data_IF_272900826021
#
_entry.id   IF_272900826021
#
_cell.length_a   1.000
_cell.length_b   1.000
_cell.length_c   1.000
_cell.angle_alpha   90.00
_cell.angle_beta   90.00
_cell.angle_gamma   90.00
#
_symmetry.space_group_name_H-M   'P 1'
#
loop_
_entity.id
_entity.type
_entity.pdbx_description
1 polymer ?
#
# COMPACT_ATOMS: atom_id res chain seq x y z
N UNK A 1 11.99 -23.12 19.32
CA UNK A 1 11.04 -22.59 20.68
C UNK A 1 10.10 -21.51 20.52
N UNK A 2 8.84 -21.47 20.95
CA UNK A 2 8.24 -20.11 21.00
C UNK A 2 8.51 -19.31 22.21
N UNK A 3 8.92 -18.42 21.82
CA UNK A 3 9.12 -16.88 23.20
C UNK A 3 8.42 -16.11 23.18
N UNK A 4 8.42 -14.90 23.74
CA UNK A 4 7.64 -13.74 24.11
C UNK A 4 6.22 -13.90 24.31
N UNK A 5 5.33 -14.99 24.85
CA UNK A 5 3.75 -15.21 24.68
C UNK A 5 3.67 -15.73 23.21
N UNK A 6 4.50 -16.18 22.13
CA UNK A 6 4.53 -16.71 21.05
C UNK A 6 4.72 -15.78 20.25
N UNK A 7 4.86 -14.79 20.00
CA UNK A 7 5.00 -13.49 18.85
C UNK A 7 6.55 -13.98 17.88
N UNK A 8 7.57 -14.89 18.86
CA UNK A 8 9.05 -15.48 18.17
C UNK A 8 8.47 -17.24 18.00
N UNK A 9 7.93 -17.89 16.75
CA UNK A 9 8.29 -19.16 16.59
C UNK A 9 9.06 -19.68 15.56
N UNK A 10 8.55 -18.64 13.96
CA UNK A 10 9.57 -19.29 13.13
C UNK A 10 10.76 -18.51 12.93
N UNK A 11 10.67 -16.98 13.41
CA UNK A 11 11.93 -16.34 12.92
C UNK A 11 13.47 -17.06 13.47
N UNK A 12 14.03 -17.82 12.70
CA UNK A 12 14.62 -18.32 13.27
C UNK A 12 16.23 -18.73 12.24
N UNK A 13 16.82 -18.83 11.92
CA UNK A 13 18.04 -18.87 10.67
C UNK A 13 17.96 -20.05 10.45
N UNK A 14 17.86 -21.72 10.99
CA UNK A 14 17.84 -22.52 10.64
C UNK A 14 16.63 -22.47 9.48
N UNK A 15 15.42 -22.08 9.74
CA UNK A 15 14.02 -21.78 9.19
C UNK A 15 14.39 -21.20 7.42
N UNK A 16 14.73 -20.01 7.90
CA UNK A 16 15.19 -19.01 6.75
C UNK A 16 16.27 -19.78 5.81
N UNK A 17 17.28 -20.05 6.63
CA UNK A 17 18.17 -20.85 5.85
C UNK A 17 17.73 -21.99 5.24
N UNK A 18 17.18 -22.53 5.52
CA UNK A 18 16.29 -23.82 4.49
C UNK A 18 15.00 -23.29 3.21
N UNK A 19 14.74 -22.35 3.47
CA UNK A 19 14.17 -21.61 2.59
C UNK A 19 14.86 -21.09 1.52
N UNK A 20 15.77 -19.91 2.03
CA UNK A 20 16.77 -18.89 0.98
C UNK A 20 17.73 -19.62 0.34
N UNK A 21 18.30 -21.39 1.05
CA UNK A 21 19.27 -21.47 0.03
C UNK A 21 19.38 -21.48 -1.46
N UNK A 22 20.59 -21.03 -2.08
CA UNK A 22 20.74 -21.75 -3.27
C UNK A 22 21.27 -22.69 -3.77
N UNK A 23 20.40 -23.80 -3.87
CA UNK A 23 20.75 -25.46 -4.19
C UNK A 23 22.05 -25.53 -4.84
N UNK A 24 22.02 -24.67 -6.09
CA UNK A 24 23.59 -24.87 -6.98
C UNK A 24 24.56 -24.16 -6.62
N UNK A 25 24.47 -23.26 -5.58
CA UNK A 25 25.57 -22.53 -5.03
C UNK A 25 26.20 -23.19 -3.69
N UNK A 26 27.34 -24.06 -4.37
CA UNK A 26 28.71 -24.44 -3.12
C UNK A 26 29.06 -24.27 -2.05
N UNK A 27 28.69 -22.57 -1.46
CA UNK A 27 29.13 -22.10 -0.97
C UNK A 27 27.67 -22.44 0.65
N UNK A 28 26.78 -22.03 -0.14
CA UNK A 28 25.29 -22.03 0.45
C UNK A 28 24.89 -23.97 1.03
N UNK A 29 25.90 -24.66 -0.18
CA UNK A 29 25.41 -26.18 0.36
C UNK A 29 26.44 -26.48 1.52
N UNK A 30 27.97 -25.97 1.39
CA UNK A 30 28.59 -26.24 2.66
C UNK A 30 28.19 -25.82 4.04
N UNK A 31 27.50 -24.21 3.90
CA UNK A 31 27.07 -23.58 5.15
C UNK A 31 25.73 -24.30 5.51
N UNK A 32 24.98 -24.96 4.77
CA UNK A 32 23.41 -25.56 5.26
C UNK A 32 23.87 -27.23 5.87
N UNK A 33 25.03 -27.77 5.07
CA UNK A 33 25.71 -28.96 5.99
C UNK A 33 26.41 -28.57 7.60
N UNK A 34 26.85 -27.50 7.61
CA UNK A 34 27.51 -26.90 8.65
C UNK A 34 27.31 -27.15 9.56
N UNK A 35 25.85 -26.17 9.31
CA UNK A 35 24.52 -25.67 10.29
C UNK A 35 23.84 -26.80 10.90
N UNK A 36 23.53 -28.05 10.05
CA UNK A 36 22.69 -28.64 9.72
C UNK A 36 20.59 -27.66 9.50
N UNK A 37 21.51 -27.28 8.58
CA UNK A 37 19.73 -26.84 8.31
C UNK A 37 18.95 -27.50 7.05
N UNK A 38 17.62 -27.98 7.18
CA UNK A 38 17.49 -28.64 6.24
C UNK A 38 16.54 -27.73 4.73
N UNK A 39 17.12 -28.30 4.00
CA UNK A 39 16.14 -27.36 2.76
C UNK A 39 14.56 -27.67 3.02
N UNK A 40 14.07 -26.49 2.60
CA UNK A 40 12.51 -26.51 2.62
C UNK A 40 11.98 -26.43 0.85
N UNK A 41 11.20 -26.65 0.83
CA UNK A 41 11.01 -27.18 -0.58
C UNK A 41 9.23 -26.40 -0.90
N UNK A 42 8.77 -26.76 0.21
CA UNK A 42 7.46 -26.05 0.17
C UNK A 42 7.20 -25.05 2.00
N UNK A 43 6.32 -23.77 1.54
CA UNK A 43 6.10 -22.90 2.34
C UNK A 43 4.63 -23.05 2.17
N UNK A 44 4.10 -23.58 3.26
CA UNK A 44 2.46 -22.91 3.26
C UNK A 44 2.14 -22.30 4.02
N UNK A 45 1.10 -20.91 3.98
CA UNK A 45 1.13 -19.49 5.25
C UNK A 45 -0.26 -19.54 4.86
N UNK A 46 -1.10 -19.20 6.45
CA UNK A 46 -2.33 -18.12 6.41
C UNK A 46 -1.71 -17.60 7.36
N UNK A 47 -2.27 -15.74 6.65
CA UNK A 47 -2.07 -15.16 7.29
C UNK A 47 -3.05 -14.75 8.63
N UNK A 48 -2.66 -14.11 9.99
CA UNK A 48 -3.64 -13.34 10.80
C UNK A 48 -4.62 -12.91 10.38
N UNK A 49 -5.84 -12.64 10.29
CA UNK A 49 -7.14 -11.77 9.79
C UNK A 49 -7.31 -10.48 10.37
N UNK A 50 -5.84 -9.88 10.24
CA UNK A 50 -6.16 -8.49 10.46
C UNK A 50 -6.95 -7.72 9.91
N UNK A 51 -7.64 -7.42 8.68
CA UNK A 51 -8.83 -6.37 8.21
C UNK A 51 -10.14 -7.42 8.93
N UNK A 52 -10.52 -8.45 9.29
CA UNK A 52 -11.49 -8.92 9.98
C UNK A 52 -11.59 -8.49 11.58
N UNK A 53 -10.78 -8.83 12.17
CA UNK A 53 -10.45 -8.06 13.60
C UNK A 53 -10.74 -6.67 13.82
N UNK A 54 -9.98 -5.53 12.63
CA UNK A 54 -10.44 -4.06 12.63
C UNK A 54 -11.65 -4.17 12.31
N UNK A 55 -12.14 -4.60 11.52
CA UNK A 55 -13.43 -4.61 11.40
C UNK A 55 -14.84 -4.92 12.10
N UNK A 56 -14.14 -5.90 13.37
CA UNK A 56 -15.05 -6.30 14.37
C UNK A 56 -15.34 -5.30 15.54
N UNK A 57 -14.29 -4.53 15.04
CA UNK A 57 -14.12 -3.08 16.27
C UNK A 57 -13.26 -4.08 17.74
N UNK A 58 -12.54 -4.48 17.28
CA UNK A 58 -11.62 -5.29 18.46
C UNK A 58 -10.48 -3.63 19.23
N UNK A 59 -9.84 -4.01 19.93
CA UNK A 59 -9.27 -3.05 21.11
C UNK A 59 -8.14 -3.03 19.82
N UNK A 60 -7.37 -1.65 20.48
CA UNK A 60 -6.00 -1.41 19.60
C UNK A 60 -5.31 -2.50 19.97
N UNK A 61 -5.07 -3.27 21.53
CA UNK A 61 -3.83 -4.38 21.41
C UNK A 61 -4.38 -5.53 20.33
N UNK A 62 -5.64 -5.73 20.60
CA UNK A 62 -6.14 -7.57 19.90
C UNK A 62 -5.61 -6.94 18.13
N UNK A 63 -6.07 -5.66 17.88
CA UNK A 63 -5.23 -5.52 16.46
C UNK A 63 -3.85 -5.78 16.04
N UNK A 64 -3.39 -4.85 17.30
CA UNK A 64 -1.70 -5.14 17.22
C UNK A 64 -1.11 -6.57 17.50
N UNK A 65 -2.06 -7.32 18.23
CA UNK A 65 -1.75 -8.91 17.86
C UNK A 65 -1.80 -9.70 16.90
N UNK A 66 -2.68 -9.07 16.25
CA UNK A 66 -2.92 -9.72 14.84
C UNK A 66 -1.99 -9.43 13.49
N UNK A 67 -1.25 -8.40 14.35
CA UNK A 67 -0.11 -7.79 13.18
C UNK A 67 1.00 -9.11 12.71
N UNK A 68 0.51 -10.12 12.09
CA UNK A 68 1.68 -11.06 11.52
C UNK A 68 3.10 -10.70 11.01
N UNK A 69 4.23 -11.42 11.81
CA UNK A 69 5.35 -10.95 11.66
C UNK A 69 5.82 -12.12 10.83
N UNK A 70 5.80 -13.27 11.50
CA UNK A 70 6.50 -15.02 11.10
C UNK A 70 5.82 -15.18 9.70
N UNK A 71 4.93 -15.06 9.89
CA UNK A 71 3.90 -15.80 8.45
C UNK A 71 4.46 -14.65 7.25
N UNK A 72 4.59 -13.51 7.16
CA UNK A 72 4.76 -12.24 6.22
C UNK A 72 6.34 -12.64 5.72
N UNK A 73 7.09 -12.72 6.65
CA UNK A 73 8.68 -13.09 6.47
C UNK A 73 8.90 -14.30 5.94
N UNK A 74 8.08 -15.35 6.39
CA UNK A 74 8.25 -16.58 5.27
C UNK A 74 7.76 -17.10 3.99
N UNK A 75 6.74 -16.09 3.62
CA UNK A 75 6.37 -15.82 2.27
C UNK A 75 6.94 -15.45 1.41
N UNK A 76 7.71 -14.04 1.96
CA UNK A 76 8.55 -13.03 1.42
C UNK A 76 10.31 -13.97 1.03
N UNK A 77 10.25 -14.45 2.08
CA UNK A 77 11.32 -15.61 1.70
C UNK A 77 11.68 -16.38 0.47
N UNK A 78 10.14 -17.44 0.55
CA UNK A 78 9.78 -18.42 -0.28
C UNK A 78 9.57 -17.87 -1.40
N UNK A 79 9.01 -16.10 -1.24
CA UNK A 79 8.94 -15.91 -3.36
C UNK A 79 10.38 -15.68 -4.01
N UNK A 80 11.04 -14.94 -3.00
CA UNK A 80 12.17 -14.76 -3.68
C UNK A 80 13.38 -15.92 -3.65
N UNK A 81 12.54 -16.76 -3.33
CA UNK A 81 13.72 -18.29 -3.66
C UNK A 81 12.53 -19.44 -4.58
N UNK A 82 11.67 -18.95 -5.11
CA UNK A 82 10.72 -19.28 -6.01
C UNK A 82 11.29 -19.86 -7.08
N UNK A 83 12.80 -20.49 -7.64
CA UNK A 83 13.26 -21.40 -8.45
C UNK A 83 13.23 -22.59 -7.57
N UNK A 84 13.15 -22.54 -6.49
CA UNK A 84 13.68 -23.88 -5.39
C UNK A 84 12.49 -24.09 -4.59
N UNK A 85 11.59 -23.04 -3.96
CA UNK A 85 10.53 -23.41 -2.83
C UNK A 85 9.25 -22.86 -3.57
N UNK A 86 8.37 -23.59 -3.28
CA UNK A 86 7.25 -22.87 -3.22
C UNK A 86 6.53 -23.05 -2.44
N UNK A 87 5.61 -21.21 -2.89
CA UNK A 87 4.60 -20.78 -2.03
C UNK A 87 3.51 -20.91 -2.23
N UNK A 88 2.55 -21.21 -1.40
CA UNK A 88 1.09 -20.93 -1.41
C UNK A 88 0.56 -20.32 -0.01
N UNK A 89 -0.03 -19.61 -0.28
CA UNK A 89 -0.84 -18.54 0.67
C UNK A 89 -2.36 -18.74 0.69
N UNK A 90 -3.18 -19.44 -0.15
CA UNK A 90 -4.29 -19.34 0.42
C UNK A 90 -5.08 -20.71 -0.66
N UNK A 91 -5.93 -21.67 0.09
CA UNK A 91 -6.80 -22.52 0.27
C UNK A 91 -6.86 -22.98 -1.39
N UNK A 92 -7.01 -22.23 -1.82
CA UNK A 92 -7.73 -22.45 -3.59
C UNK A 92 -6.26 -23.38 -4.55
N UNK A 93 -5.19 -23.04 -3.90
CA UNK A 93 -4.21 -23.30 -4.55
C UNK A 93 -3.85 -24.75 -4.22
N UNK A 94 -4.34 -25.61 -3.13
CA UNK A 94 -3.76 -26.57 -2.90
C UNK A 94 -4.49 -27.95 -4.04
N UNK A 95 -5.24 -27.78 -4.50
CA UNK A 95 -5.84 -28.89 -5.74
C UNK A 95 -4.54 -28.89 -6.88
N UNK A 96 -4.11 -27.30 -7.11
CA UNK A 96 -2.99 -27.31 -8.50
C UNK A 96 -1.65 -28.01 -7.47
N UNK A 97 -1.39 -28.02 -6.25
CA UNK A 97 -0.42 -28.04 -5.92
C UNK A 97 -0.65 -29.93 -5.25
N UNK A 98 -1.54 -30.32 -4.97
CA UNK A 98 -1.88 -31.78 -4.82
C UNK A 98 -1.43 -32.61 -6.57
N UNK A 99 -1.93 -32.17 -7.27
CA UNK A 99 -1.93 -32.76 -8.47
C UNK A 99 -0.79 -32.77 -9.38
N UNK A 100 0.40 -31.77 -8.60
CA UNK A 100 1.94 -31.52 -9.25
C UNK A 100 2.68 -32.00 -8.43
N UNK A 101 2.28 -32.99 -7.07
CA UNK A 101 3.05 -33.58 -6.15
C UNK A 101 3.83 -35.02 -7.11
N UNK A 102 2.86 -35.45 -8.35
CA UNK A 102 3.33 -37.10 -8.80
C UNK A 102 5.23 -36.79 -9.65
N UNK A 103 4.88 -35.01 -10.05
CA UNK A 103 5.91 -34.77 -11.16
C UNK A 103 6.57 -33.94 -10.42
N UNK A 104 6.41 -33.42 -9.68
CA UNK A 104 6.81 -32.37 -8.57
C UNK A 104 6.21 -31.05 -9.27
N UNK A 105 6.66 -29.60 -8.48
CA UNK A 105 6.68 -28.50 -9.23
C UNK A 105 7.13 -27.68 -10.38
N UNK A 106 6.19 -27.51 -11.44
CA UNK A 106 7.27 -26.59 -12.31
C UNK A 106 7.61 -25.10 -11.94
N UNK A 107 8.89 -24.80 -12.80
CA UNK A 107 8.93 -23.36 -12.37
C UNK A 107 8.25 -22.54 -12.47
N UNK A 108 7.37 -22.42 -13.84
CA UNK A 108 5.88 -21.55 -14.24
C UNK A 108 5.29 -21.75 -12.97
N UNK A 109 5.04 -23.07 -12.27
CA UNK A 109 4.02 -22.85 -11.14
C UNK A 109 4.36 -21.89 -10.28
N UNK A 110 5.63 -22.11 -9.91
CA UNK A 110 6.40 -21.58 -8.12
C UNK A 110 6.51 -19.95 -8.46
N UNK A 111 6.59 -19.75 -10.32
CA UNK A 111 6.91 -18.30 -10.24
C UNK A 111 5.35 -17.69 -10.01
N UNK A 112 4.31 -17.98 -10.60
CA UNK A 112 2.98 -17.89 -10.63
C UNK A 112 2.62 -17.40 -8.89
N UNK A 113 2.99 -18.60 -8.27
CA UNK A 113 2.62 -18.76 -7.21
C UNK A 113 3.24 -17.36 -6.14
N UNK A 114 4.31 -17.67 -6.35
CA UNK A 114 5.10 -16.49 -5.42
C UNK A 114 4.84 -15.02 -6.03
N UNK A 115 4.40 -14.91 -7.61
CA UNK A 115 3.59 -13.66 -7.91
C UNK A 115 2.33 -13.24 -6.74
N UNK A 116 1.55 -14.02 -6.95
CA UNK A 116 0.44 -14.06 -5.69
C UNK A 116 0.62 -13.74 -4.23
N UNK A 117 1.30 -14.47 -3.74
CA UNK A 117 2.32 -14.09 -2.68
C UNK A 117 2.81 -13.24 -2.12
N UNK A 118 3.42 -12.17 -3.45
CA UNK A 118 3.66 -10.91 -3.16
C UNK A 118 2.72 -10.19 -3.01
N UNK A 119 2.02 -10.15 -4.07
CA UNK A 119 0.60 -9.52 -4.37
C UNK A 119 0.00 -10.00 -2.97
N UNK A 120 -0.05 -10.63 -2.01
CA UNK A 120 -0.57 -10.60 -0.85
C UNK A 120 -0.10 -10.01 0.32
N UNK A 121 1.53 -10.32 0.17
CA UNK A 121 1.90 -9.18 1.12
C UNK A 121 2.25 -7.79 0.92
N UNK A 122 1.92 -7.45 -0.45
CA UNK A 122 1.84 -6.00 -0.41
C UNK A 122 0.60 -5.42 -0.41
N UNK A 123 -0.37 -6.13 -0.40
CA UNK A 123 -1.67 -5.72 0.09
C UNK A 123 -1.87 -5.58 1.91
N UNK A 124 -1.70 -7.03 2.42
CA UNK A 124 -1.44 -6.59 3.68
C UNK A 124 -0.85 -5.89 4.73
N UNK A 125 0.26 -5.32 3.97
CA UNK A 125 1.15 -3.66 4.51
C UNK A 125 0.57 -2.80 4.36
N UNK A 126 -0.51 -2.72 2.77
CA UNK A 126 -1.18 -1.94 2.41
C UNK A 126 -2.39 -1.42 3.62
N UNK A 127 -2.99 -2.75 4.22
CA UNK A 127 -3.68 -2.65 5.40
C UNK A 127 -3.36 -2.04 6.51
N UNK A 128 -2.00 -2.59 6.95
CA UNK A 128 -1.63 -2.15 8.09
C UNK A 128 -0.83 -0.86 8.05
N UNK A 129 -0.92 -0.30 7.07
CA UNK A 129 -0.57 1.36 6.75
C UNK A 129 -1.87 2.00 6.45
N UNK A 130 -2.99 1.48 6.25
CA UNK A 130 -4.72 2.25 6.29
C UNK A 130 -4.95 2.18 7.66
N UNK A 131 -4.79 1.57 8.15
CA UNK A 131 -5.44 1.26 10.20
C UNK A 131 -4.80 2.46 10.62
N UNK A 132 -3.44 2.71 9.97
CA UNK A 132 -2.40 3.66 10.86
C UNK A 132 -2.17 5.23 10.53
N UNK A 133 -3.21 4.99 9.34
CA UNK A 133 -2.99 6.62 8.19
C UNK A 133 -4.18 7.36 8.96
N UNK A 134 -4.08 8.75 8.70
CA UNK A 134 -5.20 9.61 8.97
C UNK A 134 -6.68 9.38 8.59
N UNK A 135 -7.38 9.20 9.32
CA UNK A 135 -8.75 8.88 8.59
C UNK A 135 -9.57 10.01 7.50
N UNK A 136 -9.95 9.99 6.33
CA UNK A 136 -10.86 11.06 5.80
C UNK A 136 -12.23 10.58 6.00
N UNK A 137 -13.02 11.60 5.54
CA UNK A 137 -14.50 12.09 6.09
C UNK A 137 -15.48 10.78 5.09
N UNK A 138 -14.84 10.40 4.05
CA UNK A 138 -14.76 9.24 3.17
C UNK A 138 -14.59 9.15 2.05
N UNK A 139 -14.17 8.16 1.56
CA UNK A 139 -13.31 8.00 0.14
C UNK A 139 -14.01 8.10 -1.43
N UNK A 140 -13.80 7.21 -2.38
CA UNK A 140 -14.36 8.19 -3.45
C UNK A 140 -15.83 8.04 -3.37
N UNK A 141 -17.12 7.17 -2.48
CA UNK A 141 -18.10 7.06 -2.50
C UNK A 141 -18.42 7.56 -1.23
N UNK A 142 -19.58 8.29 -0.42
CA UNK A 142 -19.94 8.37 1.09
C UNK A 142 -20.08 7.16 1.94
N UNK A 143 -20.30 5.93 1.27
CA UNK A 143 -20.13 4.95 2.08
C UNK A 143 -19.12 4.12 2.01
N UNK A 144 -17.76 4.78 1.44
CA UNK A 144 -16.26 4.08 1.74
C UNK A 144 -15.12 5.05 2.47
N UNK A 145 -14.79 4.02 3.39
CA UNK A 145 -13.69 5.06 3.91
C UNK A 145 -12.43 5.07 3.23
N UNK A 146 -11.94 6.30 3.77
CA UNK A 146 -10.93 6.98 2.81
C UNK A 146 -9.50 7.20 4.11
N UNK A 147 -8.77 6.87 3.80
CA UNK A 147 -7.42 7.15 4.61
C UNK A 147 -6.21 8.03 3.80
N UNK A 148 -5.66 8.69 4.55
CA UNK A 148 -4.86 9.54 3.93
C UNK A 148 -2.95 8.99 4.53
N UNK A 149 -2.36 8.74 3.63
CA UNK A 149 -0.80 8.26 4.01
C UNK A 149 -0.50 8.75 3.40
N UNK A 150 0.72 9.73 4.78
CA UNK A 150 1.68 10.48 3.86
C UNK A 150 3.25 10.15 4.57
N UNK A 151 4.09 10.07 3.52
CA UNK A 151 5.48 9.66 3.92
C UNK A 151 5.92 10.99 4.52
N UNK A 152 7.12 10.62 5.56
CA UNK A 152 7.81 11.91 5.99
C UNK A 152 8.43 13.07 5.07
N UNK A 153 9.07 12.20 4.21
CA UNK A 153 9.62 12.63 2.65
C UNK A 153 8.52 13.72 2.02
N UNK A 154 7.52 13.69 1.89
CA UNK A 154 6.68 14.56 1.72
C UNK A 154 5.65 15.46 2.14
N UNK A 155 5.39 15.30 3.82
CA UNK A 155 5.03 16.00 4.51
C UNK A 155 4.91 17.47 4.65
N UNK A 156 6.38 17.91 4.12
CA UNK A 156 6.50 19.73 3.52
C UNK A 156 6.66 20.00 2.45
N UNK A 157 6.05 19.21 1.42
CA UNK A 157 5.48 19.50 0.16
C UNK A 157 3.60 18.75 -0.23
N UNK A 158 2.91 19.40 -0.98
CA UNK A 158 1.92 19.57 -1.49
C UNK A 158 0.50 19.42 -0.58
N UNK A 159 -0.10 18.71 -1.00
CA UNK A 159 -1.50 19.00 -0.32
C UNK A 159 -1.25 18.22 1.00
N UNK A 160 -1.32 16.92 1.27
CA UNK A 160 -0.96 16.63 2.22
C UNK A 160 -0.02 17.03 3.42
N UNK A 161 0.51 18.10 3.19
CA UNK A 161 1.50 18.86 4.17
C UNK A 161 1.00 20.34 4.21
N UNK A 162 -0.13 20.52 4.24
CA UNK A 162 -1.05 21.81 4.21
C UNK A 162 -1.63 22.08 5.54
N UNK A 163 -1.69 23.41 5.81
CA UNK A 163 -2.26 23.79 7.24
C UNK A 163 -3.33 24.00 6.58
N UNK A 164 -4.59 23.55 6.88
CA UNK A 164 -5.85 23.21 7.23
C UNK A 164 -6.41 24.55 8.18
N UNK A 165 -6.77 25.93 7.36
CA UNK A 165 -7.15 26.85 8.02
C UNK A 165 -8.57 27.04 8.93
N UNK A 166 -9.77 26.72 7.94
CA UNK A 166 -10.84 26.25 8.22
C UNK A 166 -11.80 25.27 7.54
N UNK A 167 -12.73 24.81 8.10
CA UNK A 167 -13.70 24.19 6.91
C UNK A 167 -13.94 22.60 7.50
N UNK A 168 -14.41 21.99 6.98
CA UNK A 168 -14.91 20.89 7.06
C UNK A 168 -13.57 19.59 6.94
N UNK A 169 -13.34 18.48 7.36
CA UNK A 169 -12.61 17.43 6.98
C UNK A 169 -12.75 17.13 5.72
N UNK A 170 -11.93 16.75 4.68
CA UNK A 170 -11.58 16.40 3.20
C UNK A 170 -11.85 14.86 2.95
N UNK A 171 -12.61 14.72 2.44
CA UNK A 171 -12.90 13.50 1.73
C UNK A 171 -11.54 12.97 0.69
N UNK A 172 -11.33 11.82 0.05
CA UNK A 172 -10.59 11.43 -1.04
C UNK A 172 -10.95 12.50 -1.81
N UNK A 173 -12.01 12.71 -2.75
CA UNK A 173 -12.37 13.25 -3.90
C UNK A 173 -11.73 14.89 -3.54
N UNK A 174 -11.99 15.39 -2.58
CA UNK A 174 -11.34 16.64 -2.40
C UNK A 174 -9.62 16.71 -1.76
N UNK A 175 -9.14 16.01 -1.52
CA UNK A 175 -7.67 15.84 -1.72
C UNK A 175 -7.42 15.74 -3.25
N UNK A 176 -8.06 15.05 -4.10
CA UNK A 176 -7.70 14.50 -5.46
C UNK A 176 -7.98 15.80 -5.88
N UNK A 177 -8.87 16.94 -6.04
CA UNK A 177 -9.26 18.09 -6.67
C UNK A 177 -8.24 18.82 -5.97
N UNK A 178 -7.88 19.30 -4.40
CA UNK A 178 -6.99 20.00 -4.52
C UNK A 178 -5.57 19.71 -5.29
N UNK A 179 -5.18 18.74 -5.13
CA UNK A 179 -3.33 17.92 -5.55
C UNK A 179 -4.04 18.74 -6.90
N UNK A 180 -4.99 18.48 -7.68
CA UNK A 180 -4.94 18.65 -9.25
C UNK A 180 -4.73 20.14 -9.44
N UNK A 181 -5.54 20.30 -9.02
CA UNK A 181 -5.66 22.37 -9.02
C UNK A 181 -4.50 22.56 -8.40
N UNK A 182 -3.68 22.60 -7.06
CA UNK A 182 -2.37 23.32 -6.96
C UNK A 182 -1.33 22.94 -8.12
N UNK A 183 -1.28 21.71 -8.79
CA UNK A 183 -0.43 21.17 -9.32
C UNK A 183 -0.70 22.13 -11.01
N UNK A 184 -1.97 22.38 -11.36
CA UNK A 184 -2.21 23.59 -12.78
C UNK A 184 -2.11 24.74 -12.24
N UNK A 185 -1.81 25.18 -10.85
CA UNK A 185 -1.65 27.00 -10.72
C UNK A 185 -0.60 27.02 -10.77
N UNK A 186 0.42 25.97 -9.48
CA UNK A 186 1.46 27.20 -8.67
C UNK A 186 2.66 27.18 -9.04
N UNK A 187 3.38 26.94 -10.93
CA UNK A 187 3.35 27.27 -11.66
C UNK A 187 3.77 28.70 -12.16
N UNK A 188 2.48 28.85 -12.02
CA UNK A 188 1.99 30.34 -12.54
C UNK A 188 1.57 31.67 -12.04
N UNK A 189 2.03 32.50 -13.01
CA UNK A 189 2.24 33.81 -11.87
C UNK A 189 0.85 34.26 -11.85
N UNK A 190 0.30 34.90 -10.81
CA UNK A 190 -1.01 35.11 -10.32
C UNK A 190 -2.05 34.00 -11.15
N UNK A 191 -1.64 32.88 -10.76
CA UNK A 191 -2.28 31.32 -11.29
C UNK A 191 -3.38 31.12 -10.84
N UNK A 192 -4.58 30.60 -11.45
CA UNK A 192 -5.72 29.98 -10.52
C UNK A 192 -6.10 28.95 -11.22
N UNK A 193 -6.23 28.20 -10.42
CA UNK A 193 -7.09 26.65 -11.36
C UNK A 193 -8.28 26.40 -10.50
N UNK A 194 -9.91 26.09 -11.08
CA UNK A 194 -10.78 25.57 -11.19
C UNK A 194 -10.83 23.64 -11.31
N UNK A 195 -11.21 23.29 -10.66
CA UNK A 195 -11.44 21.93 -10.50
C UNK A 195 -12.34 21.00 -10.26
N UNK A 196 -12.50 20.32 -10.88
CA UNK A 196 -13.65 19.38 -10.06
C UNK A 196 -13.77 18.08 -11.11
N UNK A 197 -13.93 16.82 -10.06
CA UNK A 197 -14.09 15.82 -10.32
C UNK A 197 -13.04 15.28 -11.08
N UNK A 198 -11.59 15.57 -10.71
CA UNK A 198 -10.01 15.32 -11.17
C UNK A 198 -9.89 16.19 -12.58
N UNK A 199 -10.78 17.42 -13.44
CA UNK A 199 -10.76 17.78 -14.85
C UNK A 199 -10.80 19.24 -13.81
N UNK A 200 -9.54 19.79 -14.92
CA UNK A 200 -10.21 21.53 -14.67
C UNK A 200 -10.76 22.00 -15.12
N UNK A 201 -11.82 22.67 -14.65
CA UNK A 201 -13.10 23.68 -15.79
C UNK A 201 -12.36 25.07 -16.25
N UNK A 202 -11.21 25.54 -15.73
CA UNK A 202 -10.81 26.29 -15.99
C UNK A 202 -9.32 26.59 -15.54
N UNK A 203 -8.33 27.35 -16.28
CA UNK A 203 -6.95 27.98 -15.40
C UNK A 203 -6.60 28.53 -16.16
N UNK A 204 -6.19 30.23 -15.55
CA UNK A 204 -5.36 31.16 -16.30
C UNK A 204 -4.29 31.93 -15.35
N UNK A 205 -3.68 32.40 -16.40
CA UNK A 205 -2.91 33.55 -15.41
C UNK A 205 -2.55 34.53 -16.28
N UNK A 206 -3.26 35.71 -15.05
CA UNK A 206 -3.01 37.14 -15.68
C UNK A 206 -2.59 38.31 -14.93
N UNK A 207 -2.93 39.76 -14.76
CA UNK A 207 -2.37 40.36 -14.49
C UNK A 207 -2.41 40.61 -12.82
N UNK A 208 -3.78 40.43 -12.11
CA UNK A 208 -3.92 39.82 -11.06
C UNK A 208 -4.96 38.41 -11.00
N UNK A 209 -4.56 38.43 -9.14
CA UNK A 209 -5.50 36.89 -9.10
C UNK A 209 -7.03 37.03 -9.36
N UNK A 210 -7.66 38.35 -9.20
CA UNK A 210 -8.76 38.67 -9.34
C UNK A 210 -9.26 38.08 -11.19
N UNK A 211 -8.32 38.82 -11.98
CA UNK A 211 -8.22 38.79 -13.41
C UNK A 211 -8.12 37.34 -13.60
N UNK A 212 -7.44 36.79 -13.38
CA UNK A 212 -6.81 34.68 -13.35
C UNK A 212 -8.13 34.44 -13.19
N UNK A 213 -8.71 34.52 -11.58
CA UNK A 213 -9.66 34.24 -11.33
C UNK A 213 -10.95 33.91 -12.35
N UNK A 214 -11.39 35.00 -12.66
CA UNK A 214 -12.43 35.78 -13.53
C UNK A 214 -12.20 35.14 -14.99
N UNK A 215 -10.96 34.73 -15.86
CA UNK A 215 -10.78 34.54 -16.78
C UNK A 215 -10.63 32.52 -16.36
N UNK A 216 -10.24 31.83 -15.24
CA UNK A 216 -11.02 30.75 -15.18
C UNK A 216 -12.08 30.59 -15.44
N UNK A 217 -12.80 31.04 -14.23
CA UNK A 217 -14.09 30.88 -14.25
C UNK A 217 -15.20 30.87 -15.54
N UNK A 218 -14.85 31.82 -16.24
CA UNK A 218 -15.33 31.96 -18.23
C UNK A 218 -14.73 31.60 -18.75
N UNK A 219 -14.14 30.54 -18.76
CA UNK A 219 -13.51 29.06 -19.52
C UNK A 219 -15.04 27.82 -19.68
N UNK A 220 -15.27 27.86 -18.14
CA UNK A 220 -16.45 26.69 -18.25
C UNK A 220 -17.21 27.24 -16.87
N UNK A 221 -17.99 28.18 -16.32
CA UNK A 221 -18.92 29.07 -15.09
C UNK A 221 -19.96 27.45 -15.18
N UNK A 222 -20.05 26.42 -15.64
CA UNK A 222 -21.06 25.65 -15.34
C UNK A 222 -20.69 24.53 -14.29
N UNK A 223 -19.31 23.73 -15.38
CA UNK A 223 -18.88 22.91 -14.33
C UNK A 223 -18.17 23.60 -13.65
N UNK A 224 -17.53 24.86 -13.21
CA UNK A 224 -17.13 25.52 -11.85
C UNK A 224 -17.87 25.79 -10.49
N UNK A 225 -19.23 25.33 -10.62
CA UNK A 225 -19.90 25.17 -9.34
C UNK A 225 -19.50 23.97 -8.72
N UNK A 226 -19.32 24.86 -7.56
CA UNK A 226 -18.94 23.47 -6.22
C UNK A 226 -17.56 22.59 -6.56
N UNK A 227 -16.40 23.72 -7.66
CA UNK A 227 -15.35 22.76 -7.44
C UNK A 227 -14.47 23.27 -6.70
N UNK A 228 -13.24 22.80 -6.57
CA UNK A 228 -11.74 23.54 -6.25
C UNK A 228 -11.04 24.44 -6.74
N UNK A 229 -11.16 25.55 -5.86
CA UNK A 229 -10.07 26.71 -6.49
C UNK A 229 -8.58 26.66 -6.14
N UNK A 230 -7.75 26.63 -6.40
CA UNK A 230 -6.31 27.11 -5.91
C UNK A 230 -5.88 27.85 -6.83
N UNK A 231 -5.25 28.55 -6.07
CA UNK A 231 -4.13 30.39 -6.37
C UNK A 231 -3.16 29.98 -5.85
N UNK A 232 -2.14 30.12 -6.65
CA UNK A 232 -0.49 30.50 -7.03
C UNK A 232 0.13 31.34 -5.78
N UNK A 233 -0.73 32.48 -5.28
CA UNK A 233 -0.04 33.35 -4.07
C UNK A 233 -1.14 33.53 -3.29
N UNK A 234 -0.65 33.96 -2.38
CA UNK A 234 -1.09 34.40 -0.87
C UNK A 234 -2.56 35.58 -1.18
N UNK A 235 -3.60 35.62 -0.65
CA UNK A 235 -4.70 36.48 -1.28
C UNK A 235 -4.42 37.69 0.05
N UNK A 236 -4.66 38.59 -0.24
CA UNK A 236 -4.81 39.83 0.58
C UNK A 236 -5.97 40.06 1.10
#
# INVERSE_FOLDING_TARGET
PSILGGRVKTLHPKVFGGILTRRANPSDQAEIQQFEIPEIDLVIVDLYPFEETVASGASDEDIIEKIDIGGISLIRAAAKNADHVSVLTHVNQYQELIASLPAGTTLEMRHKWALNALVLTAEYDLALARERGAKLRYGENPHQAGTLIVRDSHRKSGVAGAEVLQGKEMSDNDYLDVDIAWRACRSLTNGVAIVKHGIPSGVASANSVIDSYRAALASDPVSAFGGVVAISKELD
#
